data_IF_346607402191
#
_entry.id   IF_346607402191
#
_cell.length_a   1.000
_cell.length_b   1.000
_cell.length_c   1.000
_cell.angle_alpha   90.00
_cell.angle_beta   90.00
_cell.angle_gamma   90.00
#
_symmetry.space_group_name_H-M   'P 1'
#
loop_
_entity.id
_entity.type
_entity.pdbx_description
1 polymer ?
#
# COMPACT_ATOMS: atom_id res chain seq x y z
N UNK A 1 8.10 -5.52 -13.05
CA UNK A 1 6.80 -5.47 -12.80
C UNK A 1 5.76 -4.04 -12.46
N UNK A 2 5.03 -3.30 -12.23
CA UNK A 2 4.09 -2.67 -11.80
C UNK A 2 4.40 -2.03 -10.07
N UNK A 3 4.37 -0.98 -9.43
CA UNK A 3 4.33 -1.43 -8.18
C UNK A 3 3.52 -1.48 -7.63
N UNK A 4 3.26 -2.23 -6.43
CA UNK A 4 1.93 -2.29 -5.94
C UNK A 4 0.81 -1.13 -5.23
N UNK A 5 1.26 -0.61 -5.22
CA UNK A 5 0.96 1.37 -4.78
C UNK A 5 0.51 2.12 -6.18
N UNK A 6 1.41 1.87 -7.55
CA UNK A 6 0.79 2.51 -8.43
C UNK A 6 -0.33 1.65 -8.82
N UNK A 7 -0.41 0.47 -8.93
CA UNK A 7 -1.80 -0.53 -9.30
C UNK A 7 -2.86 -0.28 -8.83
N UNK A 8 -2.97 -0.39 -7.21
CA UNK A 8 -3.49 0.27 -6.65
C UNK A 8 -4.25 1.83 -6.68
N UNK A 9 -3.58 2.25 -6.90
CA UNK A 9 -3.71 3.69 -7.11
C UNK A 9 -4.60 3.71 -8.62
N UNK A 10 -3.93 3.53 -9.23
CA UNK A 10 -4.82 2.90 -10.80
C UNK A 10 -6.12 2.75 -10.56
N UNK A 11 -6.28 1.40 -9.94
CA UNK A 11 -7.68 0.98 -9.95
C UNK A 11 -8.48 1.74 -9.22
N UNK A 12 -7.86 2.56 -7.70
CA UNK A 12 -8.85 3.38 -7.05
C UNK A 12 -9.20 4.65 -8.06
N UNK A 13 -8.67 5.22 -9.15
CA UNK A 13 -8.97 6.44 -9.77
C UNK A 13 -9.50 5.92 -10.65
N UNK A 14 -9.93 4.65 -11.17
CA UNK A 14 -10.59 4.02 -12.55
C UNK A 14 -12.38 3.79 -11.45
N UNK A 15 -12.01 3.08 -10.29
CA UNK A 15 -13.59 2.87 -9.46
C UNK A 15 -13.93 4.52 -9.41
N UNK A 16 -13.54 5.21 -8.84
CA UNK A 16 -13.80 6.59 -8.63
C UNK A 16 -14.51 7.07 -9.94
N UNK A 17 -13.93 7.20 -10.67
CA UNK A 17 -14.46 8.05 -12.11
C UNK A 17 -15.54 6.95 -12.34
N UNK A 18 -15.33 6.08 -12.55
CA UNK A 18 -16.95 5.18 -13.05
C UNK A 18 -18.04 5.29 -11.88
N UNK A 19 -17.77 5.53 -10.47
CA UNK A 19 -19.11 5.48 -9.90
C UNK A 19 -19.56 6.73 -10.02
N UNK A 20 -18.98 7.86 -10.12
CA UNK A 20 -19.26 9.20 -10.88
C UNK A 20 -20.47 9.59 -11.91
N UNK A 21 -19.16 8.67 -12.34
CA UNK A 21 -19.98 8.32 -14.27
C UNK A 21 -21.66 7.69 -14.14
N UNK A 22 -21.82 6.47 -13.36
CA UNK A 22 -22.96 5.75 -13.21
C UNK A 22 -23.77 6.47 -11.91
N UNK A 23 -23.09 7.18 -11.05
CA UNK A 23 -24.29 8.22 -10.12
C UNK A 23 -24.74 8.90 -10.89
N UNK A 24 -24.28 9.77 -11.48
CA UNK A 24 -24.98 11.12 -12.04
C UNK A 24 -24.96 11.54 -13.60
N UNK A 25 -24.88 10.48 -14.19
CA UNK A 25 -25.14 10.34 -15.66
C UNK A 25 -26.63 9.99 -16.30
N UNK A 26 -27.61 9.89 -15.23
CA UNK A 26 -29.14 9.36 -15.15
C UNK A 26 -29.70 9.59 -16.74
N UNK A 27 -29.47 11.00 -16.83
CA UNK A 27 -30.22 11.45 -18.26
C UNK A 27 -29.48 11.11 -19.64
N UNK A 28 -28.01 10.76 -19.50
CA UNK A 28 -27.40 10.98 -20.74
C UNK A 28 -27.03 9.35 -21.19
N UNK A 29 -26.71 8.79 -19.66
CA UNK A 29 -26.37 7.32 -19.98
C UNK A 29 -27.24 5.88 -19.96
N UNK A 30 -28.07 5.76 -20.94
CA UNK A 30 -29.20 5.10 -21.08
C UNK A 30 -29.03 3.50 -21.21
N UNK A 31 -29.04 3.20 -19.41
CA UNK A 31 -28.71 1.78 -19.22
C UNK A 31 -29.99 1.81 -18.22
N UNK A 32 -30.05 0.19 -18.12
CA UNK A 32 -31.79 -0.31 -16.95
C UNK A 32 -30.99 -0.33 -15.60
N UNK A 33 -32.06 0.15 -14.70
CA UNK A 33 -31.65 0.55 -13.15
C UNK A 33 -30.80 -0.62 -12.22
N UNK A 34 -31.33 -1.77 -12.70
CA UNK A 34 -30.94 -3.52 -12.11
C UNK A 34 -29.02 -3.27 -12.59
N UNK A 35 -29.23 -3.18 -13.66
CA UNK A 35 -27.36 -2.56 -14.65
C UNK A 35 -26.85 -2.11 -13.77
N UNK A 36 -27.45 -0.58 -13.28
CA UNK A 36 -26.61 0.66 -13.08
C UNK A 36 -26.19 0.61 -11.37
N UNK A 37 -27.35 -0.54 -10.70
CA UNK A 37 -27.69 -0.81 -9.21
C UNK A 37 -26.01 -1.70 -9.46
N UNK A 38 -26.06 -2.49 -10.28
CA UNK A 38 -25.36 -4.17 -9.92
C UNK A 38 -23.76 -3.34 -10.25
N UNK A 39 -23.54 -2.56 -11.05
CA UNK A 39 -22.15 -1.77 -11.38
C UNK A 39 -21.74 -1.30 -10.04
N UNK A 40 -22.75 -0.56 -9.76
CA UNK A 40 -22.45 0.60 -8.35
C UNK A 40 -22.21 -0.36 -7.17
N UNK A 41 -22.99 -1.24 -7.14
CA UNK A 41 -22.12 -2.51 -5.96
C UNK A 41 -20.96 -3.13 -6.05
N UNK A 42 -20.60 -3.59 -7.26
CA UNK A 42 -19.64 -4.30 -7.83
C UNK A 42 -18.24 -3.11 -7.62
N UNK A 43 -18.59 -1.95 -8.38
CA UNK A 43 -17.56 -0.97 -7.85
C UNK A 43 -17.23 -0.76 -7.07
N UNK A 44 -18.28 -0.24 -5.70
CA UNK A 44 -17.96 -0.20 -5.00
C UNK A 44 -17.37 -1.08 -3.93
N UNK A 45 -17.66 -2.37 -3.88
CA UNK A 45 -17.18 -2.87 -3.46
C UNK A 45 -15.56 -3.44 -3.92
N UNK A 46 -15.37 -3.34 -4.80
CA UNK A 46 -13.68 -3.16 -5.61
C UNK A 46 -12.90 -1.69 -4.78
N UNK A 47 -13.53 -0.53 -4.70
CA UNK A 47 -12.93 0.93 -3.91
C UNK A 47 -12.94 -0.04 -2.67
N UNK A 48 -13.87 -0.34 -1.52
CA UNK A 48 -13.74 -1.20 -0.58
C UNK A 48 -12.59 -1.83 -0.58
N UNK A 49 -11.95 -3.08 -1.42
CA UNK A 49 -11.57 -3.30 -1.77
C UNK A 49 -9.66 -3.26 -1.88
N UNK A 50 -9.86 -2.42 -2.77
CA UNK A 50 -8.76 -1.32 -3.10
C UNK A 50 -7.50 -0.78 -1.91
N UNK A 51 -8.65 -0.01 -1.09
CA UNK A 51 -8.55 0.78 0.08
C UNK A 51 -7.83 -0.31 1.17
N UNK A 52 -8.47 -1.18 1.33
CA UNK A 52 -8.32 -2.37 2.38
C UNK A 52 -6.84 -2.38 2.03
N UNK A 53 -6.12 -3.24 0.80
CA UNK A 53 -5.19 -3.35 0.36
C UNK A 53 -3.95 -2.18 0.41
N UNK A 54 -4.60 -0.85 0.35
CA UNK A 54 -3.39 0.06 -0.07
C UNK A 54 -3.21 0.63 1.81
N UNK A 55 -3.82 0.12 2.59
CA UNK A 55 -3.55 -0.19 4.08
C UNK A 55 -2.73 -1.19 4.53
N UNK A 56 -2.99 -2.31 4.35
CA UNK A 56 -2.39 -3.14 4.01
C UNK A 56 -0.58 -3.55 3.81
N UNK A 57 -0.22 -2.95 2.22
CA UNK A 57 0.90 -2.45 2.35
C UNK A 57 1.29 -1.30 3.07
N UNK A 58 1.01 -0.55 3.71
CA UNK A 58 1.42 0.47 4.67
C UNK A 58 1.83 -0.25 5.60
N UNK A 59 0.96 -1.35 6.57
CA UNK A 59 1.42 -1.67 7.28
C UNK A 59 2.61 -2.90 7.19
N UNK A 60 2.26 -3.35 6.12
CA UNK A 60 3.49 -4.71 5.87
C UNK A 60 4.95 -3.32 5.58
N UNK A 61 4.69 -2.71 5.23
CA UNK A 61 6.09 -1.62 5.35
C UNK A 61 6.66 -0.81 6.50
N UNK A 62 5.22 -0.42 7.29
CA UNK A 62 5.62 -0.48 8.71
C UNK A 62 6.35 -1.51 9.49
N UNK A 63 5.91 -2.99 9.51
CA UNK A 63 6.37 -3.80 10.40
C UNK A 63 7.83 -4.53 9.90
N UNK A 64 8.16 -4.15 8.70
CA UNK A 64 9.39 -4.62 8.24
C UNK A 64 10.37 -4.01 8.81
N UNK A 65 10.17 -2.73 8.35
CA UNK A 65 10.75 -1.68 9.50
C UNK A 65 11.07 -1.57 10.96
N UNK A 66 9.77 -2.07 11.40
CA UNK A 66 10.08 -2.25 12.93
C UNK A 66 10.36 -3.47 13.57
N UNK A 67 10.73 -4.72 12.82
CA UNK A 67 11.79 -5.53 12.78
C UNK A 67 13.49 -5.63 12.48
N UNK A 68 13.55 -4.59 11.20
CA UNK A 68 15.10 -4.24 11.59
C UNK A 68 15.23 -3.56 12.61
N UNK A 69 14.87 -2.47 13.07
CA UNK A 69 15.02 -2.06 14.70
C UNK A 69 14.88 -2.82 15.93
N UNK A 70 13.62 -3.87 16.06
CA UNK A 70 13.70 -4.88 16.67
C UNK A 70 15.48 -5.50 16.55
N UNK A 71 15.46 -5.75 15.94
CA UNK A 71 16.68 -6.72 15.45
C UNK A 71 18.21 -6.34 16.36
N UNK A 72 18.07 -4.17 15.94
CA UNK A 72 18.57 -3.38 16.27
C UNK A 72 19.09 -3.51 18.34
N UNK A 73 17.30 -3.22 18.60
CA UNK A 73 17.02 -3.22 20.18
C UNK A 73 17.41 -4.59 20.51
N UNK A 74 17.14 -5.28 20.34
CA UNK A 74 17.43 -7.03 20.99
C UNK A 74 19.47 -7.04 21.00
N UNK A 75 20.01 -6.54 20.16
CA UNK A 75 21.51 -6.77 19.79
C UNK A 75 22.30 -5.23 21.08
N UNK A 76 21.49 -4.34 21.86
CA UNK A 76 21.67 -3.35 22.38
C UNK A 76 22.82 -3.49 23.26
N UNK A 77 22.76 -4.90 24.40
CA UNK A 77 23.12 -5.07 25.36
C UNK A 77 24.64 -5.91 24.67
N UNK A 78 24.98 -6.36 23.78
CA UNK A 78 26.24 -6.85 23.21
C UNK A 78 27.14 -5.61 23.74
N UNK A 79 28.49 -6.08 24.32
CA UNK A 79 29.46 -5.11 23.99
C UNK A 79 30.10 -4.71 22.89
N UNK A 80 30.40 -3.37 22.83
CA UNK A 80 31.03 -3.28 21.77
C UNK A 80 31.99 -4.35 21.66
N UNK A 81 32.35 -4.56 19.93
CA UNK A 81 32.91 -5.51 19.19
C UNK A 81 32.95 -5.27 17.74
N UNK A 82 33.73 -5.29 17.06
CA UNK A 82 33.96 -5.80 15.10
C UNK A 82 32.23 -6.52 14.86
N UNK A 83 31.67 -7.47 15.87
CA UNK A 83 30.94 -8.26 15.71
C UNK A 83 29.63 -7.02 15.42
N UNK A 84 29.67 -6.54 16.51
CA UNK A 84 28.40 -5.87 16.75
C UNK A 84 28.40 -4.33 15.99
N UNK A 85 29.80 -3.93 15.41
CA UNK A 85 29.81 -3.29 14.03
C UNK A 85 29.39 -3.65 13.15
N UNK A 86 29.87 -4.77 12.90
CA UNK A 86 28.94 -5.48 11.31
C UNK A 86 27.81 -5.59 11.34
N UNK A 87 27.13 -5.85 12.46
CA UNK A 87 25.78 -6.23 12.84
C UNK A 87 24.77 -4.83 12.31
N UNK A 88 25.13 -3.73 12.96
CA UNK A 88 24.80 -2.63 12.88
C UNK A 88 25.18 -1.72 11.36
N UNK A 89 25.86 -2.21 11.13
CA UNK A 89 26.23 -1.61 9.22
C UNK A 89 25.53 -2.20 8.29
N UNK A 90 25.71 -3.52 8.96
CA UNK A 90 24.34 -4.06 8.01
C UNK A 90 22.58 -4.10 7.66
N UNK A 91 22.56 -3.51 9.26
CA UNK A 91 20.95 -3.23 9.38
C UNK A 91 20.82 -1.80 9.37
N UNK A 92 21.41 -0.86 9.18
CA UNK A 92 21.99 0.57 8.94
C UNK A 92 21.63 0.43 6.92
N UNK A 93 22.62 -0.02 6.60
CA UNK A 93 22.77 -0.62 4.80
C UNK A 93 21.21 -0.77 4.53
N UNK A 94 20.87 -1.46 5.02
CA UNK A 94 19.60 -1.91 4.47
C UNK A 94 18.05 -0.89 5.13
N UNK A 95 18.40 -0.62 5.84
CA UNK A 95 17.16 0.48 6.12
C UNK A 95 17.54 1.73 5.22
N UNK A 96 19.13 2.18 5.29
CA UNK A 96 18.71 3.50 4.22
C UNK A 96 18.19 3.06 2.81
N UNK A 97 18.49 1.79 1.79
CA UNK A 97 18.38 1.29 0.70
C UNK A 97 16.72 0.90 0.72
N UNK A 98 15.94 0.97 1.83
CA UNK A 98 14.52 0.74 2.41
C UNK A 98 13.42 2.32 2.05
N UNK A 99 14.82 3.20 2.57
CA UNK A 99 14.10 4.78 2.29
C UNK A 99 14.26 5.04 1.42
N UNK A 100 15.04 4.85 0.36
CA UNK A 100 15.33 5.66 -1.28
C UNK A 100 14.04 4.72 -1.84
N UNK A 101 13.95 3.74 -1.40
CA UNK A 101 12.60 2.94 -2.76
C UNK A 101 11.26 3.54 -2.07
N UNK A 102 11.18 4.00 -0.76
CA UNK A 102 9.66 4.27 -0.25
C UNK A 102 9.89 6.17 -0.77
N UNK A 103 10.69 7.08 -0.92
CA UNK A 103 10.79 8.12 -1.26
C UNK A 103 10.17 8.28 -2.83
N UNK A 104 10.49 7.36 -3.21
CA UNK A 104 9.24 7.25 -5.14
C UNK A 104 8.07 7.61 -4.83
#
# INVERSE_FOLDING_TARGET
MKPTKDILSDISRHTYNQITHYTFNRGTLKVDEKYREGRLTALNYVSELTFYYMNLEKEIHKQFREQINHQMKSNSCLPQSSYKDGLYDALNEVLDEYKKINIS
#
